data_IF_026702820075
#
_entry.id   IF_026702820075
#
_cell.length_a   1.000
_cell.length_b   1.000
_cell.length_c   1.000
_cell.angle_alpha   90.00
_cell.angle_beta   90.00
_cell.angle_gamma   90.00
#
_symmetry.space_group_name_H-M   'P 1'
#
loop_
_entity.id
_entity.type
_entity.pdbx_description
1 polymer ?
#
# COMPACT_ATOMS: atom_id res chain seq x y z
N UNK A 1 -3.94 6.54 -12.02
CA UNK A 1 -3.27 5.55 -10.59
C UNK A 1 -2.86 7.03 -10.01
N UNK A 2 -2.05 7.97 -10.26
CA UNK A 2 -2.29 8.93 -9.33
C UNK A 2 -3.09 9.93 -9.39
N UNK A 3 -4.20 10.65 -10.36
CA UNK A 3 -4.95 11.12 -10.59
C UNK A 3 -6.57 10.49 -9.66
N UNK A 4 -6.30 9.16 -9.53
CA UNK A 4 -7.28 8.47 -8.96
C UNK A 4 -7.80 8.45 -7.54
N UNK A 5 -5.93 7.92 -6.68
CA UNK A 5 -5.13 8.69 -5.25
C UNK A 5 -5.51 10.05 -4.97
N UNK A 6 -5.30 11.00 -5.99
CA UNK A 6 -5.59 11.85 -5.38
C UNK A 6 -6.95 12.50 -5.32
N UNK A 7 -8.22 12.05 -6.07
CA UNK A 7 -9.40 12.11 -5.82
C UNK A 7 -9.76 11.49 -5.29
N UNK A 8 -9.70 10.41 -4.94
CA UNK A 8 -9.47 9.17 -3.26
C UNK A 8 -9.66 10.32 -2.19
N UNK A 9 -8.20 10.55 -2.61
CA UNK A 9 -7.77 11.63 -1.37
C UNK A 9 -8.41 12.96 -0.93
N UNK A 10 -9.35 13.53 -1.75
CA UNK A 10 -9.46 15.05 -1.56
C UNK A 10 -11.16 14.16 -0.99
N UNK A 11 -11.92 13.75 -1.52
CA UNK A 11 -12.94 13.13 -1.22
C UNK A 11 -13.38 12.69 -0.11
N UNK A 12 -12.06 11.35 0.21
CA UNK A 12 -12.20 10.85 1.87
C UNK A 12 -11.76 12.36 3.06
N UNK A 13 -10.96 13.44 2.52
CA UNK A 13 -10.92 14.29 3.05
C UNK A 13 -12.10 15.28 3.43
N UNK A 14 -12.78 15.30 2.46
CA UNK A 14 -13.99 16.37 2.42
C UNK A 14 -15.37 15.33 3.70
N UNK A 15 -15.12 13.97 3.17
CA UNK A 15 -16.17 13.24 3.62
C UNK A 15 -15.89 13.40 5.42
N UNK A 16 -14.24 13.45 5.82
CA UNK A 16 -13.37 13.50 7.09
C UNK A 16 -14.33 14.94 7.97
N UNK A 17 -14.13 15.72 7.04
CA UNK A 17 -14.55 17.11 7.47
C UNK A 17 -16.07 17.35 8.16
N UNK A 18 -16.79 16.61 6.99
CA UNK A 18 -18.31 17.16 6.98
C UNK A 18 -18.72 16.07 8.01
N UNK A 19 -17.86 15.08 8.45
CA UNK A 19 -18.52 13.96 9.56
C UNK A 19 -17.12 14.67 11.01
N UNK A 20 -16.47 15.21 10.96
CA UNK A 20 -15.71 15.79 12.09
C UNK A 20 -16.92 17.15 12.69
N UNK A 21 -16.80 18.11 11.42
CA UNK A 21 -18.24 18.92 11.74
C UNK A 21 -19.60 18.70 12.17
N UNK A 22 -20.16 17.26 12.06
CA UNK A 22 -21.28 17.03 13.21
C UNK A 22 -21.14 16.21 13.94
N UNK A 23 -20.18 16.31 14.65
CA UNK A 23 -19.07 15.43 15.69
C UNK A 23 -19.52 13.82 15.29
N UNK A 24 -19.15 13.55 14.71
CA UNK A 24 -19.15 11.98 14.22
C UNK A 24 -17.84 11.02 14.09
N UNK A 25 -16.64 12.37 14.01
CA UNK A 25 -15.35 12.13 14.30
C UNK A 25 -14.56 12.07 15.63
N UNK A 26 -15.07 11.26 16.56
CA UNK A 26 -14.70 11.39 17.35
C UNK A 26 -12.93 9.94 17.48
N UNK A 27 -12.19 10.71 18.52
CA UNK A 27 -10.63 10.05 18.47
C UNK A 27 -11.04 8.54 18.63
N UNK A 28 -12.16 8.34 19.83
CA UNK A 28 -12.31 6.65 19.97
C UNK A 28 -13.02 5.82 18.94
N UNK A 29 -13.61 6.75 17.69
CA UNK A 29 -14.77 6.21 17.11
C UNK A 29 -13.51 5.54 15.68
N UNK A 30 -12.42 5.50 16.02
CA UNK A 30 -11.37 4.69 14.53
C UNK A 30 -11.75 3.55 15.03
N UNK A 31 -12.33 2.48 14.39
CA UNK A 31 -12.26 0.91 14.18
C UNK A 31 -11.35 0.81 14.27
N UNK A 32 -10.82 -1.03 14.49
CA UNK A 32 -9.47 -1.51 14.35
C UNK A 32 -9.40 -1.82 12.81
N UNK A 33 -10.34 -1.64 11.97
CA UNK A 33 -9.79 -1.28 10.61
C UNK A 33 -9.35 -0.36 9.94
N UNK A 34 -9.57 0.99 10.56
CA UNK A 34 -8.42 2.21 10.04
C UNK A 34 -7.30 2.15 11.07
N UNK A 35 -7.15 1.52 12.03
CA UNK A 35 -5.90 1.49 12.81
C UNK A 35 -4.81 0.70 12.50
N UNK A 36 -5.73 -0.43 12.08
CA UNK A 36 -4.48 -1.61 10.83
C UNK A 36 -4.05 -0.97 9.76
N UNK A 37 -5.00 -0.05 9.34
CA UNK A 37 -4.14 0.40 7.91
C UNK A 37 -3.09 1.91 8.25
N UNK A 38 -2.90 2.02 9.50
CA UNK A 38 -2.04 3.55 10.04
C UNK A 38 -0.40 2.55 10.00
N UNK A 39 -0.24 1.33 9.93
CA UNK A 39 1.01 0.30 10.39
C UNK A 39 1.02 -0.44 9.32
N UNK A 40 1.62 -0.33 8.26
CA UNK A 40 2.01 -1.08 7.18
C UNK A 40 2.83 -2.26 8.08
N UNK A 41 2.52 -3.38 7.14
CA UNK A 41 2.75 -4.98 7.15
C UNK A 41 3.48 -5.70 6.44
N UNK A 42 4.20 -6.57 6.64
CA UNK A 42 4.86 -7.35 5.67
C UNK A 42 3.94 -8.24 5.19
N UNK A 43 2.37 -8.74 5.42
CA UNK A 43 1.74 -9.07 5.38
C UNK A 43 1.19 -8.37 3.79
N UNK A 44 0.78 -6.87 4.29
CA UNK A 44 0.55 -5.84 3.37
C UNK A 44 0.79 -6.00 1.89
N UNK A 45 2.49 -5.68 1.87
CA UNK A 45 3.41 -6.12 0.81
C UNK A 45 3.26 -7.76 0.15
N UNK A 46 2.98 -8.31 1.32
CA UNK A 46 2.54 -9.90 0.29
C UNK A 46 1.91 -9.88 -0.24
N UNK A 47 0.50 -8.85 0.02
CA UNK A 47 -0.91 -8.91 -0.67
C UNK A 47 -0.97 -8.69 -1.94
N UNK A 48 0.21 -7.10 -1.70
CA UNK A 48 -0.01 -6.06 -2.82
C UNK A 48 0.80 -7.17 -4.27
N UNK A 49 1.85 -7.68 -3.79
CA UNK A 49 3.20 -8.55 -4.65
C UNK A 49 2.20 -9.54 -5.36
N UNK A 50 1.03 -10.11 -4.80
CA UNK A 50 -0.06 -11.68 -5.26
C UNK A 50 -0.46 -10.49 -6.09
N UNK A 51 -1.43 -9.31 -5.60
CA UNK A 51 -2.57 -8.62 -6.41
C UNK A 51 -1.77 -7.98 -8.01
N UNK A 52 -0.90 -7.54 -7.62
CA UNK A 52 0.26 -6.92 -8.62
C UNK A 52 0.01 -8.57 -9.61
N UNK A 53 1.19 -9.36 -9.81
CA UNK A 53 0.94 -10.75 -9.90
C UNK A 53 -0.22 -11.39 -11.06
N UNK A 54 -1.25 -11.17 -9.68
CA UNK A 54 -2.43 -11.48 -10.51
C UNK A 54 -3.26 -10.71 -11.80
N UNK A 55 -3.10 -9.63 -11.58
CA UNK A 55 -3.64 -8.23 -12.38
C UNK A 55 -2.76 -8.74 -13.49
N UNK A 56 -1.68 -8.83 -13.38
CA UNK A 56 -0.53 -8.80 -14.44
C UNK A 56 -0.81 -10.01 -15.25
N UNK A 57 -0.88 -11.18 -14.82
CA UNK A 57 -1.31 -12.52 -15.79
C UNK A 57 -2.83 -12.61 -15.93
N UNK A 58 -3.56 -11.99 -15.37
CA UNK A 58 -5.04 -11.26 -16.06
C UNK A 58 -5.07 -10.74 -17.39
N UNK A 59 -4.26 -9.84 -17.10
CA UNK A 59 -3.95 -8.92 -18.58
C UNK A 59 -3.33 -9.31 -20.03
N UNK A 60 -1.91 -10.77 -19.42
CA UNK A 60 -1.86 -11.31 -20.54
C UNK A 60 -2.44 -12.53 -20.78
N UNK A 61 -2.97 -13.16 -20.21
CA UNK A 61 -4.06 -14.31 -20.52
C UNK A 61 -5.24 -14.20 -21.11
N UNK A 62 -5.52 -14.14 -22.34
CA UNK A 62 -6.78 -13.94 -22.98
C UNK A 62 -7.71 -14.71 -22.55
N UNK A 63 -7.76 -15.37 -21.42
CA UNK A 63 -8.91 -16.46 -20.86
C UNK A 63 -9.09 -15.80 -19.90
N UNK A 64 -8.50 -15.16 -19.17
CA UNK A 64 -8.48 -14.61 -17.84
C UNK A 64 -9.91 -13.41 -17.81
N UNK A 65 -9.82 -13.48 -16.74
CA UNK A 65 -11.35 -12.49 -16.52
C UNK A 65 -10.55 -10.93 -16.38
N UNK A 66 -10.58 -9.75 -16.88
CA UNK A 66 -9.67 -8.45 -16.99
C UNK A 66 -10.54 -8.17 -15.97
N UNK A 67 -11.33 -7.48 -15.44
CA UNK A 67 -12.33 -7.08 -14.32
C UNK A 67 -11.52 -7.60 -13.08
N UNK A 68 -10.90 -8.57 -12.82
CA UNK A 68 -10.39 -9.08 -11.47
C UNK A 68 -9.34 -8.75 -11.26
N UNK A 69 -8.68 -8.25 -12.21
CA UNK A 69 -7.16 -7.52 -12.31
C UNK A 69 -7.33 -5.91 -11.76
N UNK A 70 -8.23 -5.30 -12.20
CA UNK A 70 -8.51 -3.94 -11.18
C UNK A 70 -9.07 -4.17 -10.14
N UNK A 71 -10.06 -5.35 -9.54
CA UNK A 71 -10.26 -5.48 -8.45
C UNK A 71 -9.33 -5.69 -7.36
N UNK A 72 -8.25 -6.63 -8.16
CA UNK A 72 -7.03 -6.93 -6.95
C UNK A 72 -6.40 -5.54 -6.27
N UNK A 73 -5.71 -4.32 -7.63
CA UNK A 73 -5.44 -3.67 -7.65
C UNK A 73 -6.16 -2.80 -6.54
N UNK A 74 -7.44 -2.26 -6.53
CA UNK A 74 -8.06 -1.21 -6.17
C UNK A 74 -8.68 -1.90 -4.49
N UNK A 75 -8.52 -2.83 -3.80
CA UNK A 75 -8.53 -3.60 -2.73
C UNK A 75 -7.22 -3.07 -1.76
N UNK A 76 -6.06 -3.61 -3.05
CA UNK A 76 -4.66 -2.79 -1.90
C UNK A 76 -4.52 -1.70 -2.03
N UNK A 77 -4.81 -0.86 -3.24
CA UNK A 77 -4.60 0.91 -2.74
C UNK A 77 -5.66 1.71 -2.59
N UNK A 78 -7.23 1.39 -2.44
CA UNK A 78 -7.78 2.25 -2.05
C UNK A 78 -8.08 2.51 -0.60
N UNK A 79 -8.38 1.67 0.26
CA UNK A 79 -8.23 1.60 1.63
C UNK A 79 -7.27 2.55 2.12
N UNK A 80 -6.05 2.31 2.30
CA UNK A 80 -5.20 3.15 2.68
C UNK A 80 -4.96 4.69 2.00
N UNK A 81 -5.25 4.84 1.08
CA UNK A 81 -5.87 6.53 0.62
C UNK A 81 -7.01 7.08 1.32
N UNK A 82 -8.21 6.14 1.45
CA UNK A 82 -9.08 6.68 2.24
C UNK A 82 -8.64 6.98 3.80
N UNK A 83 -7.96 5.78 4.48
CA UNK A 83 -7.78 6.35 5.60
C UNK A 83 -6.27 7.75 5.93
N UNK A 84 -5.49 7.83 4.82
CA UNK A 84 -5.05 8.96 4.47
C UNK A 84 -5.50 10.54 4.62
N UNK A 85 -6.52 9.89 3.78
CA UNK A 85 -7.54 11.13 3.70
C UNK A 85 -8.25 11.96 5.03
N UNK A 86 -8.95 10.89 5.94
CA UNK A 86 -9.44 10.67 6.80
C UNK A 86 -8.49 11.52 8.11
N UNK A 87 -7.16 10.69 8.10
CA UNK A 87 -6.37 11.56 9.39
C UNK A 87 -5.82 13.20 8.52
N UNK A 88 -6.07 12.81 7.61
CA UNK A 88 -5.63 14.84 7.24
C UNK A 88 -6.51 15.30 7.51
N UNK A 89 -7.84 15.16 7.71
CA UNK A 89 -9.19 15.88 8.20
C UNK A 89 -8.96 15.98 9.48
N UNK A 90 -8.81 14.82 10.06
CA UNK A 90 -8.92 15.00 11.35
C UNK A 90 -7.17 15.66 12.16
N UNK A 91 -6.13 16.05 11.35
CA UNK A 91 -5.25 17.03 11.79
C UNK A 91 -4.14 16.15 11.65
N UNK A 92 -4.38 14.89 12.22
CA UNK A 92 -3.35 13.98 12.65
C UNK A 92 -2.43 13.31 11.36
N UNK A 93 -1.34 14.59 11.54
CA UNK A 93 -0.50 14.13 9.97
C UNK A 93 0.50 12.81 10.04
N UNK A 94 0.67 12.44 11.32
CA UNK A 94 1.39 11.08 11.71
C UNK A 94 1.10 10.18 11.37
N UNK A 95 -0.20 10.06 11.32
CA UNK A 95 -1.17 8.46 11.39
C UNK A 95 -1.67 8.88 9.49
N UNK A 96 -1.49 9.91 9.29
CA UNK A 96 -1.70 10.46 7.53
C UNK A 96 -0.37 9.54 6.88
N UNK A 97 0.37 10.17 7.55
CA UNK A 97 1.81 9.63 6.43
C UNK A 97 2.23 8.39 7.09
N UNK A 98 1.68 7.40 8.04
CA UNK A 98 1.64 5.92 8.14
C UNK A 98 0.86 5.17 6.86
N UNK A 99 -0.53 6.00 7.01
CA UNK A 99 -1.43 5.36 5.56
C UNK A 99 -0.46 5.50 4.05
N UNK A 100 -0.08 6.99 4.49
CA UNK A 100 0.46 7.48 2.60
C UNK A 100 1.75 6.12 2.86
N UNK A 101 2.26 5.91 3.32
CA UNK A 101 3.38 4.79 3.55
C UNK A 101 3.10 3.36 3.26
N UNK A 102 1.98 2.81 3.75
CA UNK A 102 1.09 1.78 2.93
C UNK A 102 0.59 2.20 1.82
N UNK A 103 0.14 3.05 1.53
CA UNK A 103 -0.15 2.80 -0.03
C UNK A 103 1.23 3.02 -0.81
N UNK A 104 2.27 3.52 -0.86
CA UNK A 104 3.87 3.56 -1.46
C UNK A 104 4.30 2.45 -1.56
N UNK A 105 4.35 1.37 -0.19
CA UNK A 105 4.50 -0.07 -0.09
C UNK A 105 3.55 -0.84 -1.08
N UNK A 106 2.22 -0.90 -0.57
CA UNK A 106 1.63 -1.12 -1.76
C UNK A 106 1.43 -1.35 -3.30
N UNK A 107 1.52 -0.52 -3.46
CA UNK A 107 2.09 0.08 -4.76
C UNK A 107 3.22 0.02 -5.27
N UNK A 108 4.51 -0.10 -4.76
CA UNK A 108 5.47 -0.79 -5.26
C UNK A 108 5.60 -2.31 -4.87
N UNK A 109 4.70 -3.05 -4.24
CA UNK A 109 4.60 -4.22 -4.51
C UNK A 109 3.60 -4.74 -5.71
N UNK A 110 2.79 -4.26 -5.78
CA UNK A 110 1.56 -4.30 -6.99
C UNK A 110 2.80 -4.10 -8.36
N UNK A 111 3.47 -2.89 -8.28
CA UNK A 111 4.51 -2.97 -9.28
C UNK A 111 5.76 -4.34 -9.67
N UNK A 112 6.35 -4.42 -8.70
CA UNK A 112 7.16 -5.47 -8.54
C UNK A 112 6.63 -7.09 -8.78
N UNK A 113 5.11 -7.14 -8.58
CA UNK A 113 4.80 -8.18 -8.60
C UNK A 113 4.45 -8.61 -10.14
N UNK A 114 3.84 -7.23 -10.92
CA UNK A 114 3.36 -7.66 -12.04
C UNK A 114 4.48 -7.27 -12.95
N UNK A 115 5.79 -6.76 -12.95
CA UNK A 115 6.52 -7.20 -13.49
C UNK A 115 7.59 -8.11 -13.51
N UNK A 116 7.32 -8.65 -12.56
CA UNK A 116 7.86 -10.17 -11.96
C UNK A 116 7.21 -11.21 -13.04
N UNK A 117 5.58 -11.06 -12.98
CA UNK A 117 4.87 -11.98 -13.84
C UNK A 117 5.24 -11.46 -15.48
N UNK A 118 5.16 -10.26 -15.56
CA UNK A 118 5.52 -9.65 -16.90
C UNK A 118 7.45 -10.81 -17.84
N UNK A 119 8.76 -10.54 -17.36
CA UNK A 119 9.51 -10.88 -17.15
C UNK A 119 9.65 -12.36 -17.72
N UNK A 120 8.24 -13.07 -16.52
CA UNK A 120 8.59 -14.93 -16.86
C UNK A 120 7.88 -15.08 -18.39
N UNK A 121 6.74 -14.28 -17.87
CA UNK A 121 5.59 -14.27 -19.51
C UNK A 121 6.18 -14.34 -20.56
N UNK A 122 6.48 -12.98 -21.06
CA UNK A 122 7.21 -12.42 -21.99
C UNK A 122 8.41 -12.01 -22.11
N UNK A 123 9.27 -12.93 -23.22
CA UNK A 123 10.52 -13.14 -23.12
C UNK A 123 11.08 -12.09 -23.86
N UNK A 124 10.21 -11.39 -24.61
CA UNK A 124 10.75 -10.06 -25.42
C UNK A 124 10.66 -9.00 -24.28
N UNK A 125 9.85 -8.89 -23.67
CA UNK A 125 9.63 -7.78 -22.52
C UNK A 125 11.43 -7.73 -21.42
N UNK A 126 11.55 -9.19 -21.19
CA UNK A 126 13.41 -9.56 -20.43
C UNK A 126 14.07 -9.11 -21.69
N UNK A 127 14.24 -9.33 -22.67
CA UNK A 127 15.03 -8.47 -23.45
C UNK A 127 15.03 -7.01 -23.63
N UNK A 128 13.63 -6.56 -23.85
CA UNK A 128 13.95 -4.99 -23.35
C UNK A 128 14.26 -4.43 -22.09
N UNK A 129 13.96 -5.38 -21.36
CA UNK A 129 14.60 -4.80 -19.67
C UNK A 129 16.09 -4.93 -19.79
N UNK A 130 16.60 -6.15 -20.53
CA UNK A 130 18.18 -6.36 -20.30
C UNK A 130 18.76 -5.32 -21.24
N UNK A 131 17.96 -4.83 -22.18
CA UNK A 131 18.73 -3.81 -23.20
C UNK A 131 18.81 -2.31 -23.00
N UNK A 132 17.93 -1.50 -22.28
CA UNK A 132 17.49 -0.28 -22.16
C UNK A 132 18.28 -0.66 -20.49
N UNK A 133 19.11 0.35 -20.84
CA UNK A 133 19.69 1.26 -19.20
C UNK A 133 18.68 1.65 -18.19
N UNK A 134 17.87 2.71 -18.99
CA UNK A 134 16.85 2.79 -18.12
C UNK A 134 15.78 2.66 -17.42
N UNK A 135 15.44 1.28 -17.77
CA UNK A 135 14.77 0.18 -17.13
C UNK A 135 15.10 -0.65 -16.02
N UNK A 136 16.69 -1.09 -16.14
CA UNK A 136 17.30 -1.21 -15.09
C UNK A 136 17.59 -0.16 -14.09
N UNK A 137 17.53 0.86 -14.56
CA UNK A 137 17.86 2.22 -13.04
C UNK A 137 16.48 2.23 -12.27
N UNK A 138 15.42 2.12 -12.93
CA UNK A 138 14.18 2.27 -12.61
C UNK A 138 13.80 0.81 -11.99
N UNK A 139 14.22 -0.44 -12.18
CA UNK A 139 13.73 -1.51 -11.49
C UNK A 139 14.87 -1.16 -10.00
N UNK A 140 16.45 -0.80 -10.41
CA UNK A 140 16.70 -0.76 -8.97
C UNK A 140 16.37 0.42 -8.18
N UNK A 141 15.83 1.66 -8.64
CA UNK A 141 15.04 2.09 -7.88
C UNK A 141 14.35 1.70 -7.36
N UNK A 142 12.98 0.89 -7.86
CA UNK A 142 12.27 0.33 -7.30
C UNK A 142 12.65 -0.61 -6.05
N UNK A 143 13.64 -1.54 -6.26
CA UNK A 143 14.18 -2.36 -5.39
C UNK A 143 14.72 -1.49 -4.26
N UNK A 144 15.21 -0.90 -4.58
CA UNK A 144 16.29 0.63 -3.08
C UNK A 144 14.96 1.17 -2.37
N UNK A 145 14.18 1.58 -2.90
CA UNK A 145 12.61 1.97 -2.15
C UNK A 145 11.76 1.11 -1.47
N UNK A 146 11.33 -0.41 -2.28
CA UNK A 146 10.92 -1.78 -1.36
C UNK A 146 12.29 -2.01 -0.37
N UNK A 147 13.69 -1.64 -0.54
CA UNK A 147 14.50 -2.19 0.93
C UNK A 147 14.06 -1.24 1.90
N UNK A 148 14.18 -0.14 1.31
CA UNK A 148 14.12 1.44 2.42
C UNK A 148 12.65 1.18 2.81
N UNK A 149 11.80 0.83 2.43
CA UNK A 149 10.26 0.55 3.26
C UNK A 149 10.25 -0.70 3.72
N UNK A 150 10.95 -1.69 3.53
CA UNK A 150 10.95 -2.50 3.81
C UNK A 150 11.85 -2.52 5.32
N UNK A 151 12.56 -1.89 5.22
CA UNK A 151 13.91 -1.72 6.45
C UNK A 151 12.62 -0.57 7.78
N UNK A 152 12.25 0.16 6.85
CA UNK A 152 11.01 0.83 7.99
C UNK A 152 10.30 0.61 8.89
N UNK A 153 9.45 -0.56 7.77
CA UNK A 153 8.66 -1.79 8.37
C UNK A 153 9.24 -2.76 9.58
N UNK A 154 10.17 -3.54 9.17
CA UNK A 154 10.88 -3.76 10.23
C UNK A 154 11.71 -3.53 11.74
N UNK A 155 11.77 -2.08 11.29
CA UNK A 155 12.23 -1.38 12.70
C UNK A 155 11.02 -0.63 13.07
N UNK A 156 9.66 -0.93 13.00
CA UNK A 156 8.36 -0.71 13.60
C UNK A 156 7.97 -1.68 13.72
N UNK A 157 7.83 -3.06 13.55
CA UNK A 157 7.89 -4.45 13.69
C UNK A 157 8.00 -4.87 15.20
N UNK A 158 9.87 -4.44 15.58
CA UNK A 158 10.63 -4.80 16.63
C UNK A 158 9.99 -4.11 18.01
N UNK A 159 9.75 -2.42 17.78
CA UNK A 159 9.15 -2.17 18.32
C UNK A 159 7.80 -1.94 18.77
N UNK A 160 7.27 -2.80 18.36
CA UNK A 160 5.40 -2.78 18.31
C UNK A 160 5.75 -4.28 19.59
N UNK A 161 6.67 -5.18 18.80
CA UNK A 161 7.11 -6.71 20.18
C UNK A 161 7.22 -6.55 21.20
N UNK A 162 8.71 -5.36 21.22
CA UNK A 162 8.94 -4.32 22.76
C UNK A 162 7.86 -4.13 23.60
N UNK A 163 6.94 -3.17 22.72
CA UNK A 163 5.91 -2.69 23.45
C UNK A 163 4.75 -3.83 24.08
N UNK A 164 4.45 -4.68 23.29
CA UNK A 164 3.69 -5.78 23.81
C UNK A 164 4.55 -6.98 24.68
N UNK A 165 5.88 -6.95 24.67
CA UNK A 165 6.67 -7.54 25.63
C UNK A 165 6.76 -6.94 27.35
N UNK A 166 6.41 -5.48 26.95
CA UNK A 166 6.67 -4.28 28.12
C UNK A 166 5.11 -4.70 29.40
N UNK A 167 4.04 -4.31 28.38
CA UNK A 167 2.59 -4.60 28.70
C UNK A 167 2.74 -6.13 29.75
N UNK A 168 3.08 -6.93 28.83
CA UNK A 168 3.36 -8.53 29.29
C UNK A 168 3.68 -8.49 30.53
N UNK A 169 5.05 -7.82 30.89
CA UNK A 169 5.59 -7.90 32.12
C UNK A 169 5.33 -6.71 32.85
N UNK A 170 4.41 -6.14 32.89
CA UNK A 170 3.59 -5.06 33.86
C UNK A 170 2.33 -5.75 34.63
N UNK A 171 1.97 -6.98 34.18
CA UNK A 171 0.82 -7.74 34.71
C UNK A 171 0.72 -8.76 34.93
N UNK A 172 2.15 -8.98 35.01
CA UNK A 172 2.55 -10.43 36.59
C UNK A 172 3.23 -9.57 37.38
#
# INVERSE_FOLDING_TARGET
LVAGALVTTLLSMMLGLIAQANGLLTVDAFSGEIQSRLSPTLLDLGIALAAGAIATYAKVNPGAVSSMAGTAIAVALVPPVCVMGLMLAAGDYADARGAGLLYAANLLGILIGGVSVLAIREPYFRDKLRRQRRSRLLLLLALTLASWVGFKLYGRYEQHLYALKRDNAKVR
#
